data_IF_688699330308
#
_entry.id   IF_688699330308
#
_cell.length_a   1.000
_cell.length_b   1.000
_cell.length_c   1.000
_cell.angle_alpha   90.00
_cell.angle_beta   90.00
_cell.angle_gamma   90.00
#
_symmetry.space_group_name_H-M   'P 1'
#
loop_
_entity.id
_entity.type
_entity.pdbx_description
1 polymer ?
#
# COMPACT_ATOMS: atom_id res chain seq x y z
N UNK A 1 -28.45 -19.31 9.36
CA UNK A 1 -27.98 -20.51 10.30
C UNK A 1 -27.11 -20.39 11.26
N UNK A 2 -27.01 -20.61 12.67
CA UNK A 2 -25.93 -19.97 13.44
C UNK A 2 -25.33 -21.52 13.76
N UNK A 3 -23.76 -21.24 13.39
CA UNK A 3 -23.05 -22.23 14.76
C UNK A 3 -22.16 -21.50 15.50
N UNK A 4 -22.03 -21.02 16.59
CA UNK A 4 -21.41 -20.58 17.52
C UNK A 4 -20.55 -22.12 17.95
N UNK A 5 -19.01 -22.05 17.87
CA UNK A 5 -18.44 -23.37 18.41
C UNK A 5 -17.72 -22.44 19.55
N UNK A 6 -18.20 -23.15 20.59
CA UNK A 6 -17.27 -22.62 22.35
C UNK A 6 -16.55 -24.43 22.03
N UNK A 7 -15.11 -23.64 22.67
CA UNK A 7 -14.28 -24.71 22.99
C UNK A 7 -14.41 -24.02 24.49
N UNK A 8 -14.43 -24.92 25.56
CA UNK A 8 -14.16 -25.08 26.60
C UNK A 8 -12.92 -25.92 27.39
N UNK A 9 -11.93 -24.97 27.55
CA UNK A 9 -11.16 -26.00 28.10
C UNK A 9 -10.87 -25.52 29.57
N UNK A 10 -11.23 -26.55 30.47
CA UNK A 10 -10.70 -26.13 31.57
C UNK A 10 -10.31 -27.62 32.00
N UNK A 11 -9.08 -27.22 32.76
CA UNK A 11 -9.37 -27.13 34.39
C UNK A 11 -8.15 -27.60 34.92
N UNK A 12 -7.35 -26.96 35.76
CA UNK A 12 -5.83 -27.44 37.01
C UNK A 12 -4.98 -26.49 37.24
N UNK A 13 -4.90 -25.57 38.26
CA UNK A 13 -5.50 -25.40 39.06
C UNK A 13 -3.99 -25.82 40.18
N UNK A 14 -3.97 -24.66 41.33
CA UNK A 14 -2.69 -24.31 42.36
C UNK A 14 -2.17 -23.10 41.94
N UNK A 15 -2.08 -22.63 43.56
CA UNK A 15 -2.12 -21.27 43.42
C UNK A 15 -0.51 -21.10 43.49
N UNK A 16 -0.21 -19.36 44.01
CA UNK A 16 0.54 -18.57 44.71
C UNK A 16 0.77 -17.58 44.20
N UNK A 17 0.68 -16.66 45.29
CA UNK A 17 0.37 -14.89 45.11
C UNK A 17 1.33 -14.46 44.33
N UNK A 18 1.22 -13.27 43.67
CA UNK A 18 1.57 -12.31 43.07
C UNK A 18 0.72 -11.81 41.75
N UNK A 19 0.27 -10.48 42.18
CA UNK A 19 -0.65 -9.32 40.85
C UNK A 19 0.35 -9.29 39.92
N UNK A 20 0.25 -10.16 38.47
CA UNK A 20 0.81 -10.27 37.61
C UNK A 20 0.52 -8.41 37.40
N UNK A 21 2.03 -7.54 37.01
CA UNK A 21 1.38 -6.43 36.34
C UNK A 21 1.43 -6.24 34.92
N UNK A 22 0.50 -5.77 34.45
CA UNK A 22 0.41 -5.84 32.65
C UNK A 22 1.45 -5.64 32.19
N UNK A 23 1.80 -6.25 31.52
CA UNK A 23 2.71 -6.62 30.08
C UNK A 23 1.59 -6.03 28.97
N UNK A 24 1.87 -5.13 28.71
CA UNK A 24 1.86 -4.51 27.81
C UNK A 24 2.38 -5.21 26.45
N UNK A 25 1.41 -6.25 26.31
CA UNK A 25 1.50 -6.76 24.67
C UNK A 25 1.45 -5.62 23.83
N UNK A 26 2.35 -5.04 23.18
CA UNK A 26 2.69 -4.56 22.16
C UNK A 26 1.99 -5.73 20.72
N UNK A 27 0.89 -5.90 20.60
CA UNK A 27 0.31 -6.23 19.36
C UNK A 27 0.73 -5.60 18.03
N UNK A 28 2.19 -6.50 17.65
CA UNK A 28 2.39 -6.07 16.08
C UNK A 28 1.43 -6.28 15.67
N UNK A 29 0.79 -5.66 15.39
CA UNK A 29 0.42 -5.13 13.92
C UNK A 29 0.66 -6.41 12.69
N UNK A 30 -0.40 -7.03 12.05
CA UNK A 30 0.36 -8.08 11.20
C UNK A 30 1.09 -7.09 9.96
N UNK A 31 2.14 -7.56 9.82
CA UNK A 31 3.25 -7.18 8.95
C UNK A 31 2.68 -7.87 7.72
N UNK A 32 2.51 -6.72 6.52
CA UNK A 32 2.04 -7.49 5.34
C UNK A 32 2.98 -8.31 4.86
N UNK A 33 2.21 -8.98 4.11
CA UNK A 33 3.01 -10.66 3.62
C UNK A 33 3.95 -10.08 2.58
N UNK A 34 4.77 -10.68 2.04
CA UNK A 34 5.99 -9.92 1.00
C UNK A 34 5.16 -9.82 -0.31
N UNK A 35 4.32 -10.37 -0.82
CA UNK A 35 3.45 -9.96 -1.98
C UNK A 35 2.59 -8.53 -1.86
N UNK A 36 1.78 -8.36 -0.14
CA UNK A 36 1.32 -7.39 -0.23
C UNK A 36 2.14 -6.10 0.13
N UNK A 37 3.24 -6.01 0.70
CA UNK A 37 4.27 -5.38 0.26
C UNK A 37 4.63 -4.95 -0.67
N UNK A 38 5.07 -5.75 -1.28
CA UNK A 38 5.29 -5.35 -2.66
C UNK A 38 4.21 -4.51 -3.27
N UNK A 39 2.92 -4.61 -3.58
CA UNK A 39 1.54 -4.63 -4.26
C UNK A 39 2.08 -3.03 -3.80
N UNK A 40 2.16 -2.91 -2.45
CA UNK A 40 1.75 -1.67 -1.91
C UNK A 40 2.82 -0.38 -2.52
N UNK A 41 4.22 -1.09 -2.55
CA UNK A 41 5.38 -0.23 -3.14
C UNK A 41 4.64 -0.26 -4.79
N UNK A 42 4.88 -0.81 -5.50
CA UNK A 42 4.05 -0.55 -6.95
C UNK A 42 2.83 0.54 -6.86
N UNK A 43 1.90 0.28 -6.14
CA UNK A 43 0.89 1.19 -5.46
C UNK A 43 1.50 2.27 -5.36
N UNK A 44 2.46 2.80 -4.46
CA UNK A 44 3.24 4.04 -3.94
C UNK A 44 3.89 4.62 -5.00
N UNK A 45 4.85 3.94 -6.12
CA UNK A 45 5.50 4.05 -7.11
C UNK A 45 4.32 4.84 -7.95
N UNK A 46 3.43 3.91 -8.58
CA UNK A 46 2.57 4.78 -9.32
C UNK A 46 2.19 6.30 -8.81
N UNK A 47 1.70 6.42 -7.59
CA UNK A 47 0.98 7.92 -7.13
C UNK A 47 2.21 8.53 -6.67
N UNK A 48 3.39 8.16 -6.81
CA UNK A 48 4.67 9.19 -6.97
C UNK A 48 4.96 9.46 -8.29
N UNK A 49 4.77 9.02 -8.80
CA UNK A 49 5.02 9.24 -10.90
C UNK A 49 3.65 10.13 -11.05
N UNK A 50 2.41 9.26 -10.50
CA UNK A 50 1.07 10.18 -11.00
C UNK A 50 1.42 11.60 -10.66
N UNK A 51 2.01 12.11 -9.69
CA UNK A 51 2.20 13.28 -8.73
C UNK A 51 3.34 14.01 -8.79
N UNK A 52 4.12 14.01 -10.58
CA UNK A 52 4.54 14.68 -11.60
C UNK A 52 4.50 15.73 -11.50
N UNK A 53 4.72 16.99 -11.62
CA UNK A 53 4.80 18.81 -11.89
C UNK A 53 4.85 18.12 -13.20
N UNK A 54 3.87 19.35 -13.77
CA UNK A 54 4.21 19.24 -15.54
C UNK A 54 5.58 19.80 -15.76
N UNK A 55 6.33 20.63 -15.36
CA UNK A 55 7.72 20.71 -15.40
C UNK A 55 8.67 19.47 -15.11
N UNK A 56 8.16 18.39 -14.53
CA UNK A 56 8.87 17.05 -14.41
C UNK A 56 9.86 16.62 -15.79
N UNK A 57 11.24 16.67 -15.59
CA UNK A 57 12.12 16.00 -16.61
C UNK A 57 12.86 14.99 -16.20
N UNK A 58 12.59 13.66 -16.68
CA UNK A 58 13.41 12.37 -16.42
C UNK A 58 14.84 12.54 -16.86
N UNK A 59 14.96 13.11 -17.45
CA UNK A 59 16.58 13.32 -17.40
C UNK A 59 17.45 14.10 -16.28
N UNK A 60 16.39 15.28 -15.63
CA UNK A 60 17.16 15.91 -14.79
C UNK A 60 16.64 15.92 -13.47
N UNK A 61 15.54 15.00 -13.44
CA UNK A 61 14.74 14.79 -12.08
C UNK A 61 14.89 13.81 -11.64
N UNK A 62 14.63 12.86 -10.60
CA UNK A 62 14.46 11.82 -10.12
C UNK A 62 13.28 11.53 -8.81
N UNK A 63 12.73 10.80 -9.21
CA UNK A 63 11.19 10.48 -7.90
C UNK A 63 11.84 9.55 -6.73
N UNK A 64 11.55 10.42 -5.57
CA UNK A 64 12.32 10.09 -4.24
C UNK A 64 11.79 8.51 -4.55
N UNK A 65 12.07 7.27 -3.55
CA UNK A 65 11.96 6.19 -3.18
C UNK A 65 10.65 5.64 -2.05
N UNK A 66 9.39 5.33 -2.55
CA UNK A 66 8.34 5.68 -1.48
C UNK A 66 8.62 4.94 0.04
N UNK A 67 8.06 5.74 0.99
CA UNK A 67 8.15 4.71 1.89
C UNK A 67 7.76 3.15 2.31
N UNK A 68 6.67 3.26 1.20
CA UNK A 68 6.18 1.65 1.46
C UNK A 68 7.50 0.56 0.42
N UNK A 69 8.02 0.86 0.11
CA UNK A 69 9.32 0.32 -0.44
C UNK A 69 10.52 0.17 0.47
N UNK A 70 10.51 0.78 1.51
CA UNK A 70 11.88 0.71 2.12
C UNK A 70 11.85 -0.86 2.57
N UNK A 71 13.21 -1.33 2.43
CA UNK A 71 13.56 -2.62 3.06
C UNK A 71 12.85 -3.96 2.67
N UNK A 72 12.26 -3.88 0.77
CA UNK A 72 12.69 -4.52 0.29
C UNK A 72 13.78 -4.84 -0.63
N UNK A 73 13.90 -6.08 -1.53
CA UNK A 73 15.01 -6.53 -1.91
C UNK A 73 14.92 -5.29 -2.86
N UNK A 74 16.45 -4.96 -3.19
CA UNK A 74 17.14 -3.67 -4.06
C UNK A 74 16.97 -4.35 -5.63
N UNK A 75 17.35 -5.50 -5.63
CA UNK A 75 17.41 -6.15 -6.54
C UNK A 75 16.28 -6.62 -7.69
N UNK A 76 14.51 -6.06 -7.02
CA UNK A 76 13.88 -5.93 -7.17
C UNK A 76 13.29 -4.26 -7.44
N UNK A 77 14.00 -3.15 -7.56
CA UNK A 77 13.91 -1.99 -7.19
C UNK A 77 13.33 -1.55 -8.19
N UNK A 78 13.95 -1.91 -9.46
CA UNK A 78 13.87 -1.47 -11.18
C UNK A 78 12.08 -1.80 -11.39
N UNK A 79 11.67 -3.02 -11.35
CA UNK A 79 10.83 -3.86 -11.55
C UNK A 79 9.56 -2.95 -11.17
N UNK A 80 9.79 -2.98 -9.57
CA UNK A 80 8.69 -2.05 -8.88
C UNK A 80 8.32 -0.96 -9.66
N UNK A 81 9.28 -0.09 -9.82
CA UNK A 81 9.21 1.22 -10.26
C UNK A 81 8.79 1.29 -11.81
N UNK A 82 9.05 0.46 -12.18
CA UNK A 82 8.81 0.30 -13.71
C UNK A 82 7.14 -0.31 -14.28
N UNK A 83 6.75 -1.07 -12.83
CA UNK A 83 5.43 -2.15 -12.59
C UNK A 83 4.71 -0.68 -12.02
N UNK A 84 5.21 0.59 -11.66
CA UNK A 84 4.44 1.58 -10.88
C UNK A 84 3.98 2.59 -12.33
N UNK A 85 5.23 2.92 -12.74
CA UNK A 85 5.44 3.49 -14.04
C UNK A 85 3.97 3.07 -15.35
N UNK A 86 4.07 1.78 -15.52
CA UNK A 86 3.19 1.26 -15.99
C UNK A 86 1.43 2.04 -15.38
N UNK A 87 1.71 1.30 -14.32
CA UNK A 87 0.46 1.62 -13.28
C UNK A 87 -0.37 3.13 -13.51
N UNK A 88 0.85 4.32 -13.37
CA UNK A 88 0.31 5.44 -13.10
C UNK A 88 -0.36 5.72 -15.18
N UNK A 89 0.62 5.14 -15.51
CA UNK A 89 0.21 5.47 -17.38
C UNK A 89 -1.22 4.64 -17.48
N UNK A 90 -1.68 4.01 -17.17
CA UNK A 90 -2.89 3.23 -17.08
C UNK A 90 -4.41 3.77 -16.29
N UNK A 91 -3.80 4.00 -15.48
CA UNK A 91 -4.59 4.98 -14.54
C UNK A 91 -4.95 6.50 -15.29
N UNK A 92 -4.00 7.05 -15.85
CA UNK A 92 -4.30 8.34 -16.87
C UNK A 92 -4.83 8.00 -17.87
N UNK A 93 -4.68 7.06 -18.55
CA UNK A 93 -5.72 6.29 -19.93
C UNK A 93 -6.97 6.29 -19.66
N UNK A 94 -7.21 5.33 -18.54
CA UNK A 94 -8.52 5.43 -17.54
C UNK A 94 -9.40 6.44 -17.49
N UNK A 95 -8.60 7.23 -16.66
CA UNK A 95 -9.36 8.68 -15.97
C UNK A 95 -9.75 9.53 -17.30
N UNK A 96 -8.68 9.54 -18.60
CA UNK A 96 -8.65 10.37 -19.89
C UNK A 96 -10.28 9.62 -20.19
N UNK A 97 -10.38 8.14 -20.59
CA UNK A 97 -11.44 7.41 -20.97
C UNK A 97 -12.69 7.57 -20.38
N UNK A 98 -12.69 7.47 -18.96
CA UNK A 98 -13.82 8.15 -18.22
C UNK A 98 -14.31 9.54 -18.50
N UNK A 99 -13.60 10.51 -18.57
CA UNK A 99 -14.01 11.81 -19.07
C UNK A 99 -14.46 12.17 -20.19
N UNK A 100 -14.38 11.25 -20.80
CA UNK A 100 -14.56 11.32 -22.50
C UNK A 100 -16.00 10.64 -22.84
N UNK A 101 -16.46 9.43 -21.52
CA UNK A 101 -17.46 9.16 -21.50
C UNK A 101 -18.53 9.83 -20.54
N UNK A 102 -18.14 10.46 -19.97
CA UNK A 102 -18.85 11.72 -19.06
C UNK A 102 -19.47 12.96 -20.37
N UNK A 103 -20.17 13.58 -20.37
CA UNK A 103 -21.37 14.34 -21.15
C UNK A 103 -21.26 15.47 -20.07
N UNK A 104 -20.89 15.30 -18.83
CA UNK A 104 -20.31 16.41 -17.95
C UNK A 104 -18.86 16.60 -17.78
N UNK A 105 -18.06 15.88 -18.17
CA UNK A 105 -16.26 16.57 -18.09
C UNK A 105 -15.94 17.37 -19.24
N UNK A 106 -15.85 18.73 -18.83
CA UNK A 106 -15.17 20.09 -19.09
C UNK A 106 -13.74 19.97 -18.77
N UNK A 107 -12.97 19.37 -18.48
CA UNK A 107 -11.59 19.28 -18.29
C UNK A 107 -10.74 18.39 -18.56
N UNK A 108 -10.30 17.57 -19.35
CA UNK A 108 -9.27 16.75 -19.55
C UNK A 108 -8.21 16.78 -18.04
N UNK A 109 -8.13 15.19 -17.15
CA UNK A 109 -6.81 15.29 -16.54
C UNK A 109 -5.85 15.21 -17.57
N UNK A 110 -5.44 15.91 -18.17
CA UNK A 110 -3.90 16.51 -18.47
C UNK A 110 -3.20 17.10 -17.99
N UNK A 111 -3.71 17.83 -16.76
CA UNK A 111 -3.32 18.94 -15.44
C UNK A 111 -2.66 17.71 -14.45
N UNK A 112 -1.38 17.65 -14.56
CA UNK A 112 -0.81 17.28 -13.40
C UNK A 112 -1.18 18.24 -12.09
N UNK A 113 -1.39 17.74 -10.91
CA UNK A 113 -1.80 18.53 -10.12
C UNK A 113 -0.87 18.58 -8.83
#
# INVERSE_FOLDING_TARGET
MLLAAALVGCSGGGGDGKPPQPTVTVTKSPSLSAEEARAACVDAWAATIGARPDDFNAETDSDPEPDACKGLPEDEWTDRYMEGLMKSNQENLDEMKDCLDDPTCTRFPVDGS
#
